data_IF_350488201824
#
_entry.id   IF_350488201824
#
_cell.length_a   1.000
_cell.length_b   1.000
_cell.length_c   1.000
_cell.angle_alpha   90.00
_cell.angle_beta   90.00
_cell.angle_gamma   90.00
#
_symmetry.space_group_name_H-M   'P 1'
#
loop_
_entity.id
_entity.type
_entity.pdbx_description
1 polymer ?
#
# COMPACT_ATOMS: atom_id res chain seq x y z
N UNK A 1 -1.28 -1.23 24.47
CA UNK A 1 -0.61 -0.25 24.83
C UNK A 1 -1.14 1.15 24.47
N UNK A 2 -0.54 2.20 24.68
CA UNK A 2 -0.87 3.51 24.49
C UNK A 2 0.21 4.57 24.54
N UNK A 3 0.00 5.49 23.56
CA UNK A 3 1.34 6.23 23.23
C UNK A 3 1.50 6.53 22.08
N UNK A 4 2.57 7.05 21.44
CA UNK A 4 3.49 7.09 19.76
C UNK A 4 4.01 5.05 19.67
N UNK A 5 4.29 4.76 18.88
CA UNK A 5 4.29 3.66 17.89
C UNK A 5 5.29 4.48 16.67
N UNK A 6 6.62 3.72 16.06
CA UNK A 6 6.93 3.16 14.61
C UNK A 6 6.86 2.07 14.34
N UNK A 7 6.28 2.30 13.48
CA UNK A 7 5.81 0.78 11.96
C UNK A 7 6.73 1.26 10.91
N UNK A 8 8.18 0.22 10.91
CA UNK A 8 8.70 -0.03 9.29
C UNK A 8 8.03 -0.26 7.97
N UNK A 9 8.19 0.25 7.38
CA UNK A 9 6.91 0.20 6.73
C UNK A 9 7.82 1.23 5.50
N UNK A 10 7.74 -0.05 3.80
CA UNK A 10 8.20 1.04 2.89
C UNK A 10 6.71 0.93 1.42
N UNK A 11 5.56 0.39 1.93
CA UNK A 11 4.45 0.88 1.19
C UNK A 11 2.82 0.91 1.96
N UNK A 12 2.06 1.47 1.46
CA UNK A 12 0.84 1.47 2.13
C UNK A 12 0.23 -0.08 2.35
N UNK A 13 0.90 -0.97 1.37
CA UNK A 13 0.12 -2.30 1.30
C UNK A 13 0.71 -2.98 2.75
N UNK A 14 2.15 -3.05 3.04
CA UNK A 14 2.67 -3.49 4.44
C UNK A 14 2.21 -2.30 5.39
N UNK A 15 2.45 -1.37 5.21
CA UNK A 15 1.31 -0.75 6.09
C UNK A 15 0.11 -0.87 6.64
N UNK A 16 -0.69 -0.92 5.84
CA UNK A 16 -2.09 -1.73 6.20
C UNK A 16 -2.32 -2.64 6.60
N UNK A 17 -1.66 -3.69 6.30
CA UNK A 17 -1.61 -4.89 6.02
C UNK A 17 -1.21 -5.43 7.32
N UNK A 18 0.42 -4.92 8.00
CA UNK A 18 0.50 -4.96 9.03
C UNK A 18 -0.69 -4.70 10.53
N UNK A 19 -1.09 -3.66 10.19
CA UNK A 19 -1.90 -2.64 11.13
C UNK A 19 -3.90 -3.32 11.16
N UNK A 20 -3.90 -4.37 9.92
CA UNK A 20 -5.53 -4.72 9.46
C UNK A 20 -6.35 -5.32 10.80
N UNK A 21 -5.29 -5.75 11.78
CA UNK A 21 -6.09 -6.53 12.53
C UNK A 21 -6.01 -6.04 13.94
N UNK A 22 -4.92 -4.75 13.85
CA UNK A 22 -5.84 -3.89 14.95
C UNK A 22 -6.72 -2.51 14.49
N UNK A 23 -6.55 -2.04 13.58
CA UNK A 23 -7.74 -1.56 12.80
C UNK A 23 -9.26 -2.22 13.16
N UNK A 24 -9.03 -3.39 12.54
CA UNK A 24 -10.10 -4.16 12.63
C UNK A 24 -11.08 -4.58 14.00
N UNK A 25 -10.07 -4.54 15.03
CA UNK A 25 -10.44 -5.14 16.84
C UNK A 25 -10.73 -3.83 17.20
N UNK A 26 -10.24 -2.47 16.66
CA UNK A 26 -10.75 -1.11 17.51
C UNK A 26 -12.10 -1.48 17.27
N UNK A 27 -12.93 -1.25 18.76
CA UNK A 27 -14.39 -1.00 19.31
C UNK A 27 -14.00 0.47 18.48
N UNK A 28 -13.39 1.40 18.91
CA UNK A 28 -13.41 3.47 19.32
C UNK A 28 -13.45 3.17 17.57
N UNK A 29 -13.22 4.89 17.84
CA UNK A 29 -12.92 5.28 16.94
C UNK A 29 -11.45 5.48 16.24
N UNK A 30 -11.34 5.14 14.90
CA UNK A 30 -9.74 5.21 14.35
C UNK A 30 -9.58 7.11 13.71
N UNK A 31 -8.48 6.88 13.30
CA UNK A 31 -7.90 7.92 12.48
C UNK A 31 -6.64 7.45 11.58
N UNK A 32 -7.20 7.96 10.17
CA UNK A 32 -5.81 8.01 9.09
C UNK A 32 -5.58 8.87 8.36
N UNK A 33 -4.73 9.27 8.72
CA UNK A 33 -3.70 10.44 8.25
C UNK A 33 -2.80 9.94 6.87
N UNK A 34 -3.28 9.72 5.76
CA UNK A 34 -2.73 9.32 4.75
C UNK A 34 -1.59 10.76 4.09
N UNK A 35 -1.02 9.73 2.96
CA UNK A 35 -0.20 10.25 1.46
C UNK A 35 -1.12 9.95 0.67
N UNK A 36 -1.95 9.01 0.89
CA UNK A 36 -2.65 8.80 -0.19
C UNK A 36 -4.42 9.33 0.01
N UNK A 37 -4.16 10.25 -1.62
CA UNK A 37 -6.02 10.08 -1.57
C UNK A 37 -6.80 9.16 -1.37
N UNK A 38 -8.07 9.66 -0.74
CA UNK A 38 -9.18 9.07 -0.51
C UNK A 38 -9.47 7.71 -0.99
N UNK A 39 -9.62 7.97 -2.36
CA UNK A 39 -9.98 6.80 -3.57
C UNK A 39 -8.72 5.47 -3.35
N UNK A 40 -7.55 6.31 -3.06
CA UNK A 40 -6.92 5.16 -3.12
C UNK A 40 -6.37 4.26 -1.49
N UNK A 41 -6.54 5.21 -0.87
CA UNK A 41 -6.66 4.56 0.71
C UNK A 41 -7.76 3.58 0.80
N UNK A 42 -8.88 4.04 0.40
CA UNK A 42 -10.47 2.97 0.46
C UNK A 42 -10.13 1.77 -0.35
N UNK A 43 -8.94 1.42 -0.82
CA UNK A 43 -8.01 -0.07 -0.92
C UNK A 43 -7.78 -0.73 -0.17
N UNK A 44 -7.53 -0.09 1.58
CA UNK A 44 -6.68 -0.89 2.42
C UNK A 44 -7.64 -0.84 3.48
N UNK A 45 -8.29 0.79 3.68
CA UNK A 45 -9.44 0.94 5.10
C UNK A 45 -10.84 1.25 4.67
N UNK A 46 -11.62 0.38 5.48
CA UNK A 46 -13.17 0.88 5.02
C UNK A 46 -13.92 1.93 5.64
N UNK A 47 -15.07 2.66 4.89
CA UNK A 47 -15.03 4.10 5.14
C UNK A 47 -15.77 4.19 6.59
N UNK A 48 -16.27 2.79 6.82
CA UNK A 48 -16.91 2.53 8.14
C UNK A 48 -16.37 2.26 9.22
N UNK A 49 -14.40 1.79 9.24
CA UNK A 49 -13.58 1.18 10.11
C UNK A 49 -12.70 2.84 10.64
N UNK A 50 -12.44 3.70 9.91
CA UNK A 50 -11.71 4.53 9.94
C UNK A 50 -12.39 5.82 9.36
N UNK A 51 -11.80 7.31 9.83
CA UNK A 51 -11.95 8.83 9.08
C UNK A 51 -10.81 8.50 8.69
N UNK A 52 -11.10 9.25 7.45
CA UNK A 52 -9.73 9.40 6.74
C UNK A 52 -9.01 10.65 6.10
N UNK A 53 -8.01 11.21 6.15
CA UNK A 53 -7.42 12.45 6.20
C UNK A 53 -6.22 12.16 4.93
N UNK A 54 -6.59 13.16 3.99
CA UNK A 54 -5.75 13.01 2.74
C UNK A 54 -4.30 14.15 2.85
N UNK A 55 -3.51 14.10 3.37
CA UNK A 55 -1.79 15.00 3.68
C UNK A 55 -1.28 14.94 2.36
N UNK A 56 -1.61 16.78 1.96
CA UNK A 56 -1.32 16.95 0.60
C UNK A 56 -1.15 18.48 0.52
N UNK A 57 -0.40 19.19 -0.36
CA UNK A 57 -0.41 20.57 -0.55
C UNK A 57 -1.58 21.10 -1.68
N UNK A 58 -2.72 20.01 -1.84
CA UNK A 58 -3.69 20.52 -2.73
C UNK A 58 -4.94 20.70 -1.54
N UNK A 59 -5.42 22.13 -1.49
CA UNK A 59 -6.76 22.20 -1.25
C UNK A 59 -7.45 21.66 -1.22
N UNK A 60 -8.42 20.77 -0.61
CA UNK A 60 -9.69 19.68 -0.32
C UNK A 60 -10.24 19.55 0.60
N UNK A 61 -11.77 19.79 1.23
CA UNK A 61 -12.60 19.01 2.47
C UNK A 61 -11.95 18.30 3.12
N UNK A 62 -11.26 17.21 2.52
CA UNK A 62 -10.31 16.28 3.25
C UNK A 62 -8.59 16.42 3.30
N UNK A 63 -8.11 17.50 2.82
CA UNK A 63 -6.94 17.33 2.76
C UNK A 63 -6.06 18.34 4.08
N UNK A 64 -5.43 17.50 4.46
CA UNK A 64 -4.11 18.09 5.76
C UNK A 64 -3.39 19.00 5.12
N UNK A 65 -2.51 19.90 5.37
CA UNK A 65 -1.22 20.39 4.86
C UNK A 65 -0.10 19.41 5.60
N UNK A 66 0.87 19.10 4.55
CA UNK A 66 2.15 18.28 5.67
C UNK A 66 3.11 18.71 6.38
N UNK A 67 2.79 19.52 6.96
CA UNK A 67 3.01 20.31 8.38
C UNK A 67 2.96 20.27 10.00
N UNK A 68 3.66 19.80 10.98
CA UNK A 68 3.27 19.41 12.08
C UNK A 68 2.47 20.12 12.75
N UNK A 69 2.15 21.20 13.08
CA UNK A 69 0.88 22.31 13.26
C UNK A 69 0.06 22.34 12.15
N UNK A 70 -0.36 21.73 11.36
CA UNK A 70 -1.65 22.04 10.82
C UNK A 70 -2.14 20.07 11.30
N UNK A 71 -0.85 18.93 11.35
CA UNK A 71 -1.68 17.92 11.63
C UNK A 71 -1.67 18.00 13.36
N UNK A 72 -1.49 18.53 14.28
CA UNK A 72 -1.53 18.90 15.98
C UNK A 72 -2.95 19.88 16.17
N UNK A 73 -3.18 21.03 15.18
CA UNK A 73 -4.21 21.58 15.41
C UNK A 73 -5.54 20.76 14.88
N UNK A 74 -5.65 20.22 13.80
CA UNK A 74 -6.39 19.11 13.42
C UNK A 74 -6.97 18.03 14.07
N UNK A 75 -5.70 17.23 14.76
CA UNK A 75 -5.77 16.32 15.53
C UNK A 75 -6.43 16.80 16.88
N UNK A 76 -6.05 17.91 17.34
CA UNK A 76 -6.76 18.50 18.89
C UNK A 76 -8.45 18.56 18.28
N UNK A 77 -8.80 19.22 17.38
CA UNK A 77 -10.45 19.01 16.85
C UNK A 77 -10.87 18.47 16.96
N UNK A 78 -10.67 17.31 16.66
CA UNK A 78 -11.06 16.00 15.99
C UNK A 78 -11.02 14.83 17.08
N UNK A 79 -10.01 14.69 17.42
CA UNK A 79 -10.04 14.01 19.18
C UNK A 79 -11.53 13.78 19.73
N UNK A 80 -11.86 12.51 20.09
CA UNK A 80 -12.50 12.67 20.89
C UNK A 80 -12.68 11.51 21.66
N UNK A 81 -13.72 11.65 23.11
CA UNK A 81 -13.38 10.16 23.94
C UNK A 81 -13.47 8.65 23.66
N UNK A 82 -13.86 8.95 22.41
CA UNK A 82 -14.10 7.06 22.03
C UNK A 82 -12.87 7.22 20.66
N UNK A 83 -12.11 7.97 20.81
CA UNK A 83 -10.74 8.13 19.45
C UNK A 83 -9.97 7.05 19.96
N UNK A 84 -9.55 5.31 19.59
CA UNK A 84 -8.40 4.54 20.10
C UNK A 84 -7.03 4.17 19.13
N UNK A 85 -7.17 5.02 17.93
CA UNK A 85 -5.79 4.79 17.15
C UNK A 85 -6.01 5.38 16.23
N UNK A 86 -4.85 6.19 15.92
CA UNK A 86 -4.46 6.88 15.17
C UNK A 86 -3.47 7.16 13.90
N UNK A 87 -3.36 6.75 12.73
CA UNK A 87 -2.48 5.95 12.12
C UNK A 87 -1.94 7.49 11.15
N UNK A 88 -0.70 8.10 11.41
CA UNK A 88 -0.15 8.97 10.68
C UNK A 88 1.06 8.97 9.46
N UNK A 89 0.83 8.89 8.35
CA UNK A 89 2.38 8.56 7.68
C UNK A 89 2.60 9.71 7.14
N UNK A 90 3.60 9.68 6.72
CA UNK A 90 4.53 10.65 5.48
C UNK A 90 5.38 11.33 6.71
N UNK A 91 5.11 11.09 7.86
CA UNK A 91 6.45 11.90 9.13
C UNK A 91 8.10 12.32 8.52
N UNK A 92 8.33 11.57 7.62
CA UNK A 92 9.07 12.23 6.62
C UNK A 92 9.00 13.34 5.75
N UNK A 93 8.11 13.43 5.10
CA UNK A 93 7.72 14.40 5.04
C UNK A 93 7.62 15.53 5.72
N UNK A 94 6.49 15.80 7.18
CA UNK A 94 6.52 16.70 7.59
C UNK A 94 8.01 16.78 8.13
N UNK A 95 8.66 15.92 8.72
CA UNK A 95 9.84 16.22 9.48
C UNK A 95 10.91 17.45 8.39
N UNK A 96 10.73 16.72 7.39
CA UNK A 96 11.71 18.01 6.14
C UNK A 96 11.21 19.39 5.88
N UNK A 97 9.51 19.67 6.08
CA UNK A 97 9.56 20.87 6.10
C UNK A 97 9.26 21.72 7.35
N UNK A 98 10.26 20.95 8.42
CA UNK A 98 10.71 21.84 9.84
C UNK A 98 11.80 21.44 9.76
N UNK A 99 12.45 21.53 11.22
CA UNK A 99 13.85 21.79 11.92
C UNK A 99 13.93 20.50 12.77
N UNK A 100 14.60 19.15 12.82
CA UNK A 100 14.82 18.17 13.51
C UNK A 100 14.06 18.35 14.75
N UNK A 101 14.66 19.75 15.77
CA UNK A 101 14.28 19.42 17.05
C UNK A 101 12.70 20.39 17.09
N UNK A 102 12.60 21.10 16.20
CA UNK A 102 10.70 21.72 16.20
C UNK A 102 9.99 20.15 16.10
N UNK A 103 10.16 19.47 15.33
CA UNK A 103 9.34 17.91 14.72
C UNK A 103 9.63 17.06 15.81
N UNK A 104 10.55 17.16 16.51
CA UNK A 104 10.95 16.27 17.91
C UNK A 104 10.08 17.01 19.02
N UNK A 105 10.21 18.40 19.25
CA UNK A 105 9.02 18.53 20.34
C UNK A 105 7.50 18.73 20.21
N UNK A 106 7.60 18.64 18.84
CA UNK A 106 5.90 18.22 18.14
C UNK A 106 5.44 16.66 18.79
N UNK A 107 6.68 16.00 17.96
CA UNK A 107 6.21 14.38 18.75
C UNK A 107 5.93 14.27 20.48
N UNK A 108 7.04 15.06 20.93
CA UNK A 108 7.01 14.75 22.62
C UNK A 108 5.24 15.29 23.03
N UNK A 109 5.15 16.89 22.39
CA UNK A 109 3.75 17.37 22.58
C UNK A 109 2.72 16.42 22.42
N UNK A 110 2.77 15.51 21.23
CA UNK A 110 1.70 14.71 21.06
C UNK A 110 1.74 13.02 21.73
N UNK A 111 2.78 12.50 22.32
CA UNK A 111 3.21 11.62 23.27
C UNK A 111 2.42 11.94 24.18
N UNK A 112 2.68 13.20 25.26
CA UNK A 112 1.70 13.93 26.15
C UNK A 112 0.40 13.85 26.12
N UNK A 113 -0.20 14.12 24.72
CA UNK A 113 -1.60 14.30 24.78
C UNK A 113 -2.36 13.35 24.51
N UNK A 114 -1.75 12.25 23.71
CA UNK A 114 -2.35 10.82 23.38
C UNK A 114 -2.11 9.90 24.73
N UNK A 115 -1.41 9.88 25.54
CA UNK A 115 -1.02 9.28 26.82
C UNK A 115 -2.15 9.47 27.52
N UNK A 116 -2.22 10.94 27.65
CA UNK A 116 -4.04 11.70 28.71
C UNK A 116 -5.35 11.35 28.18
N UNK A 117 -5.48 10.75 27.04
CA UNK A 117 -6.36 10.39 26.37
C UNK A 117 -6.79 8.49 25.94
N UNK A 118 -5.59 8.09 26.31
CA UNK A 118 -5.98 6.39 25.95
C UNK A 118 -5.29 5.95 24.63
N UNK A 119 -4.91 6.58 23.99
CA UNK A 119 -4.91 6.95 22.46
C UNK A 119 -3.60 6.12 21.83
N UNK A 120 -3.53 5.28 20.72
CA UNK A 120 -2.50 4.69 20.17
C UNK A 120 -2.00 5.35 19.34
N UNK A 121 -1.00 6.02 18.56
CA UNK A 121 -0.73 6.57 17.48
C UNK A 121 0.33 5.78 16.76
N UNK A 122 0.17 5.21 15.65
CA UNK A 122 1.38 4.78 14.77
C UNK A 122 2.24 5.67 13.52
N UNK A 123 2.95 5.67 13.61
CA UNK A 123 4.02 6.34 12.25
C UNK A 123 4.34 5.42 11.76
N UNK A 124 3.85 5.16 10.48
CA UNK A 124 4.30 4.43 9.24
C UNK A 124 5.41 5.15 9.00
N UNK A 125 7.06 4.58 8.60
CA UNK A 125 8.03 5.39 8.25
C UNK A 125 9.20 4.06 7.37
N UNK A 126 10.20 4.68 6.42
CA UNK A 126 10.98 3.90 6.02
C UNK A 126 12.08 4.13 6.83
N UNK A 127 12.83 3.58 7.48
CA UNK A 127 14.21 4.10 8.04
C UNK A 127 15.19 4.31 7.82
N UNK A 128 15.31 4.28 6.06
CA UNK A 128 16.39 5.27 5.31
C UNK A 128 15.93 6.28 4.25
N UNK A 129 14.01 6.80 4.41
CA UNK A 129 14.22 7.90 4.29
C UNK A 129 14.31 8.96 5.31
N UNK A 130 14.91 8.78 6.32
CA UNK A 130 15.75 9.75 7.49
C UNK A 130 16.88 9.71 7.74
N UNK A 131 17.42 11.05 8.13
CA UNK A 131 18.54 10.73 8.75
C UNK A 131 18.70 9.72 10.09
N UNK A 132 19.53 9.10 10.08
CA UNK A 132 19.98 8.00 11.33
C UNK A 132 19.96 8.30 12.75
N UNK A 133 20.54 10.00 12.52
CA UNK A 133 20.45 10.55 13.90
C UNK A 133 18.81 11.17 14.31
N UNK A 134 18.29 11.51 12.97
CA UNK A 134 16.79 11.48 13.89
C UNK A 134 15.62 10.42 14.27
N UNK A 135 16.21 8.83 13.11
CA UNK A 135 15.87 7.85 13.26
C UNK A 135 16.00 7.40 14.97
N UNK A 136 17.26 7.46 15.46
CA UNK A 136 17.47 6.98 16.74
C UNK A 136 16.69 7.87 17.89
N UNK A 137 16.48 9.14 17.66
CA UNK A 137 15.50 9.76 18.89
C UNK A 137 14.16 10.00 18.23
N UNK A 138 13.37 9.75 17.07
CA UNK A 138 11.84 9.12 17.18
C UNK A 138 11.91 8.34 17.83
N UNK A 139 12.53 6.82 17.61
CA UNK A 139 12.45 5.87 18.01
C UNK A 139 12.32 5.73 19.18
N UNK A 140 13.47 6.51 20.25
CA UNK A 140 13.21 7.22 21.60
C UNK A 140 12.31 7.71 22.10
N UNK A 141 11.11 8.26 21.21
CA UNK A 141 9.83 9.36 21.39
C UNK A 141 8.83 7.82 21.19
N UNK A 142 8.99 7.29 20.09
CA UNK A 142 7.83 6.39 19.55
C UNK A 142 8.47 5.12 19.11
N UNK A 143 8.42 3.96 19.99
CA UNK A 143 8.84 2.93 19.94
C UNK A 143 8.91 2.40 18.86
N UNK A 144 9.49 1.60 18.63
CA UNK A 144 8.96 0.60 17.25
C UNK A 144 8.19 -0.77 17.83
N UNK A 145 7.33 -0.37 17.19
CA UNK A 145 6.15 -1.68 17.62
C UNK A 145 6.51 -3.24 16.84
N UNK A 146 6.09 -3.90 18.01
CA UNK A 146 6.20 -4.99 17.45
C UNK A 146 5.09 -5.49 17.08
N UNK A 147 5.18 -5.33 15.47
CA UNK A 147 3.57 -6.23 14.98
C UNK A 147 4.05 -7.34 15.28
N UNK A 148 3.33 -8.77 15.90
CA UNK A 148 3.23 -10.19 16.56
C UNK A 148 3.44 -10.83 14.89
N UNK A 149 4.83 -11.17 14.77
CA UNK A 149 4.68 -12.19 13.65
C UNK A 149 3.63 -13.74 14.06
N UNK A 150 2.96 -13.57 13.04
CA UNK A 150 1.86 -15.45 13.63
C UNK A 150 3.52 -16.05 13.82
N UNK A 151 2.86 -16.70 15.37
CA UNK A 151 4.18 -17.21 16.05
C UNK A 151 4.23 -18.50 14.90
N UNK A 152 5.16 -18.81 14.65
CA UNK A 152 5.57 -20.07 14.26
C UNK A 152 6.79 -20.73 15.12
N UNK A 153 5.70 -21.44 16.14
CA UNK A 153 6.44 -21.68 17.59
C UNK A 153 7.19 -22.95 16.40
N UNK A 154 8.33 -23.24 17.17
CA UNK A 154 9.23 -24.35 16.80
C UNK A 154 10.11 -24.49 15.55
N UNK A 155 11.24 -23.50 16.00
CA UNK A 155 12.65 -23.74 15.60
C UNK A 155 13.02 -25.19 15.15
N UNK A 156 13.34 -24.90 13.97
CA UNK A 156 14.61 -25.74 13.15
C UNK A 156 15.81 -24.84 12.63
N UNK A 157 17.30 -25.39 13.17
CA UNK A 157 18.22 -25.40 13.35
C UNK A 157 18.93 -25.41 11.69
N UNK A 158 19.46 -24.23 11.09
CA UNK A 158 19.97 -24.62 10.26
C UNK A 158 20.98 -23.86 10.09
N UNK A 159 22.42 -23.75 10.17
CA UNK A 159 23.83 -23.67 10.35
C UNK A 159 24.85 -23.37 8.88
N UNK A 160 24.98 -22.63 8.67
CA UNK A 160 25.90 -22.72 7.77
C UNK A 160 25.76 -21.91 6.48
N UNK A 161 26.37 -20.58 5.60
CA UNK A 161 27.88 -20.44 5.90
C UNK A 161 28.43 -19.01 5.40
N UNK A 162 29.79 -18.53 6.51
CA UNK A 162 30.20 -17.39 5.99
C UNK A 162 30.71 -17.16 4.63
N UNK A 163 30.92 -16.51 4.49
CA UNK A 163 31.79 -15.56 3.11
C UNK A 163 32.00 -14.28 3.73
N UNK A 164 33.12 -13.78 4.27
CA UNK A 164 33.70 -12.52 4.59
C UNK A 164 34.59 -12.52 3.12
N UNK A 165 34.81 -11.28 2.45
CA UNK A 165 35.68 -10.51 2.27
C UNK A 165 35.59 -8.84 1.74
N UNK A 166 35.66 -7.59 2.56
CA UNK A 166 35.70 -6.72 2.35
C UNK A 166 37.14 -6.16 0.76
N UNK A 167 36.33 -4.99 0.27
CA UNK A 167 37.24 -4.61 -1.29
C UNK A 167 36.44 -3.57 -1.78
N UNK A 168 37.38 -2.82 -1.51
CA UNK A 168 37.50 -0.72 -1.67
C UNK A 168 36.83 -0.55 -3.19
N UNK A 169 36.75 1.02 -3.73
CA UNK A 169 37.06 1.62 -4.68
C UNK A 169 35.94 1.86 -5.78
N UNK A 170 35.44 2.98 -5.42
CA UNK A 170 34.04 3.94 -6.08
C UNK A 170 33.96 3.89 -7.38
N UNK A 171 33.27 4.22 -8.03
CA UNK A 171 33.28 5.09 -8.88
C UNK A 171 31.35 5.84 -9.72
N UNK A 172 31.44 7.12 -9.84
CA UNK A 172 30.42 7.74 -9.66
C UNK A 172 29.99 7.92 -11.29
N UNK A 173 28.97 7.50 -11.88
CA UNK A 173 27.41 7.65 -12.86
C UNK A 173 26.33 7.44 -12.32
N UNK A 174 25.20 8.36 -12.39
CA UNK A 174 25.15 9.47 -13.56
C UNK A 174 23.49 9.92 -13.31
N UNK A 175 23.11 10.98 -12.85
CA UNK A 175 21.82 11.55 -12.38
C UNK A 175 21.18 11.51 -13.89
N UNK A 176 19.96 10.89 -14.06
CA UNK A 176 19.03 11.18 -15.18
C UNK A 176 18.11 11.17 -14.72
N UNK A 177 17.31 13.27 -15.19
CA UNK A 177 16.62 13.67 -15.13
C UNK A 177 15.28 13.15 -15.14
N UNK A 178 14.54 13.10 -14.49
CA UNK A 178 12.74 12.85 -14.78
C UNK A 178 11.94 14.05 -15.59
N UNK A 179 11.29 13.72 -16.68
CA UNK A 179 10.66 14.67 -17.36
C UNK A 179 9.11 14.79 -16.46
N UNK A 180 8.87 15.78 -16.52
CA UNK A 180 7.28 16.25 -16.01
C UNK A 180 6.16 15.56 -16.47
N UNK A 181 5.16 14.77 -16.10
CA UNK A 181 4.27 14.46 -16.88
C UNK A 181 2.65 15.27 -16.45
N UNK A 182 2.63 15.74 -17.57
CA UNK A 182 1.26 16.74 -17.34
C UNK A 182 -0.16 15.97 -17.09
N UNK A 183 -1.04 16.42 -16.81
CA UNK A 183 -2.61 16.04 -16.51
C UNK A 183 -2.94 15.15 -17.41
N UNK A 184 -3.93 14.54 -17.34
CA UNK A 184 -4.69 13.59 -18.20
C UNK A 184 -5.24 11.95 -17.46
N UNK A 185 -6.14 12.36 -17.30
CA UNK A 185 -7.30 11.15 -16.76
C UNK A 185 -7.23 10.10 -17.34
N UNK A 186 -6.44 8.91 -17.01
CA UNK A 186 -6.86 7.56 -17.19
C UNK A 186 -6.68 6.62 -16.16
N UNK A 187 -7.13 5.26 -16.05
CA UNK A 187 -7.39 4.83 -15.21
C UNK A 187 -6.36 3.90 -15.18
N UNK A 188 -5.31 4.45 -14.23
CA UNK A 188 -3.65 3.55 -14.24
C UNK A 188 -3.93 2.40 -13.83
N UNK A 189 -3.86 1.29 -14.69
CA UNK A 189 -3.85 0.19 -14.38
C UNK A 189 -2.40 -0.16 -13.72
N UNK A 190 -2.53 -0.97 -12.08
CA UNK A 190 -1.90 -0.61 -10.94
C UNK A 190 -1.25 -2.38 -11.06
N UNK A 191 0.30 -2.15 -10.86
CA UNK A 191 1.34 -3.46 -10.76
C UNK A 191 0.21 -4.62 -9.60
N UNK A 192 -0.44 -5.74 -9.91
CA UNK A 192 -0.67 -6.46 -8.87
C UNK A 192 0.38 -7.53 -8.42
N UNK A 193 0.73 -6.98 -7.09
CA UNK A 193 1.61 -7.94 -5.98
C UNK A 193 0.85 -9.13 -5.65
N UNK A 194 1.49 -10.56 -6.15
CA UNK A 194 1.18 -11.36 -5.78
C UNK A 194 0.69 -11.80 -4.32
N UNK A 195 -0.11 -13.09 -4.40
CA UNK A 195 -0.35 -13.16 -3.22
C UNK A 195 0.65 -14.70 -2.82
N UNK A 196 1.96 -14.10 -1.74
CA UNK A 196 2.51 -15.35 -1.34
C UNK A 196 1.54 -16.68 -0.70
N UNK A 197 1.98 -17.90 -1.14
CA UNK A 197 1.29 -19.19 -0.27
C UNK A 197 1.12 -19.22 1.17
N UNK A 198 2.35 -18.69 1.48
CA UNK A 198 2.41 -18.44 3.23
C UNK A 198 1.23 -17.70 3.58
N UNK A 199 -0.10 -17.64 4.24
CA UNK A 199 -1.18 -17.47 4.76
C UNK A 199 -2.06 -16.97 3.94
N UNK A 200 -2.08 -17.92 2.79
CA UNK A 200 -3.08 -17.94 1.72
C UNK A 200 -4.99 -18.65 3.02
N UNK A 201 -5.65 -17.92 2.61
CA UNK A 201 -7.13 -18.28 3.18
C UNK A 201 -7.86 -17.72 2.12
N UNK A 202 -8.93 -18.48 2.15
CA UNK A 202 -10.08 -18.05 1.54
C UNK A 202 -10.97 -16.56 1.92
N UNK A 203 -10.43 -15.79 2.93
CA UNK A 203 -10.88 -14.50 3.06
C UNK A 203 -9.31 -13.64 2.16
N UNK A 204 -8.82 -13.94 2.69
CA UNK A 204 -7.90 -12.87 1.51
C UNK A 204 -8.41 -13.38 0.12
N UNK A 205 -8.22 -14.64 -0.22
CA UNK A 205 -8.57 -14.81 -1.95
C UNK A 205 -10.13 -14.21 -1.87
N UNK A 206 -11.44 -13.91 -1.18
CA UNK A 206 -12.04 -12.97 -1.14
C UNK A 206 -11.87 -11.44 -1.02
N UNK A 207 -11.17 -10.70 -0.36
CA UNK A 207 -10.50 -9.39 -0.64
C UNK A 207 -10.18 -9.55 -2.04
N UNK A 208 -9.43 -10.50 -2.65
CA UNK A 208 -8.33 -10.27 -3.64
C UNK A 208 -9.61 -9.99 -4.89
N UNK A 209 -10.42 -11.18 -5.34
CA UNK A 209 -11.28 -11.27 -5.91
C UNK A 209 -12.41 -10.23 -5.62
N UNK A 210 -12.50 -9.24 -4.69
CA UNK A 210 -13.39 -7.90 -4.63
C UNK A 210 -12.80 -6.96 -5.53
N UNK A 211 -11.34 -6.83 -5.24
CA UNK A 211 -10.51 -6.13 -6.05
C UNK A 211 -10.54 -6.16 -7.24
N UNK A 212 -10.25 -7.55 -8.02
CA UNK A 212 -10.54 -7.55 -9.55
C UNK A 212 -11.64 -7.02 -10.25
N UNK A 213 -12.69 -7.47 -9.32
CA UNK A 213 -13.89 -7.19 -9.77
C UNK A 213 -14.19 -5.74 -9.88
N UNK A 214 -14.11 -5.19 -9.17
CA UNK A 214 -13.93 -3.50 -9.37
C UNK A 214 -13.30 -3.27 -10.03
N UNK A 215 -12.66 -3.78 -10.64
CA UNK A 215 -11.46 -3.45 -11.39
C UNK A 215 -12.10 -4.01 -12.79
N UNK A 216 -13.67 -4.33 -13.13
CA UNK A 216 -14.16 -5.18 -14.41
C UNK A 216 -13.68 -6.28 -14.81
N UNK A 217 -12.59 -7.01 -14.63
CA UNK A 217 -12.32 -8.33 -14.47
C UNK A 217 -13.67 -9.13 -14.25
N UNK A 218 -14.16 -10.32 -15.07
CA UNK A 218 -15.33 -11.49 -15.07
C UNK A 218 -14.11 -12.48 -13.92
N UNK A 219 -14.80 -12.48 -13.18
CA UNK A 219 -13.56 -13.90 -11.85
C UNK A 219 -14.60 -15.11 -11.98
N UNK A 220 -15.19 -15.53 -12.82
CA UNK A 220 -16.20 -16.66 -13.00
C UNK A 220 -15.60 -17.56 -12.83
N UNK A 221 -14.08 -17.97 -13.41
CA UNK A 221 -12.84 -19.25 -13.37
C UNK A 221 -12.87 -19.30 -11.87
N UNK A 222 -12.78 -18.12 -11.02
CA UNK A 222 -11.62 -18.16 -9.59
C UNK A 222 -13.01 -18.58 -8.14
N UNK A 223 -14.12 -18.33 -8.43
CA UNK A 223 -15.79 -18.89 -7.99
C UNK A 223 -15.54 -20.04 -7.14
N UNK A 224 -15.21 -20.87 -8.33
CA UNK A 224 -14.87 -22.83 -7.79
C UNK A 224 -14.01 -22.37 -6.55
N UNK A 225 -12.86 -21.38 -6.05
CA UNK A 225 -11.61 -21.94 -5.08
C UNK A 225 -12.53 -21.53 -4.06
N UNK A 226 -13.47 -20.89 -3.99
CA UNK A 226 -14.19 -20.12 -2.69
C UNK A 226 -14.72 -21.26 -1.79
N UNK A 227 -14.80 -22.17 -2.83
CA UNK A 227 -15.93 -23.58 -2.05
C UNK A 227 -14.80 -24.94 -1.66
N UNK A 228 -13.52 -24.92 -2.31
CA UNK A 228 -13.04 -25.75 -2.05
C UNK A 228 -12.22 -25.62 -0.76
N UNK A 229 -12.43 -27.03 -0.15
CA UNK A 229 -11.88 -27.30 1.27
C UNK A 229 -10.32 -27.46 1.72
N UNK A 230 -9.43 -27.71 0.05
CA UNK A 230 -7.93 -27.94 0.23
C UNK A 230 -7.42 -26.16 -0.32
N UNK A 231 -6.85 -25.77 0.48
CA UNK A 231 -6.13 -24.88 0.57
C UNK A 231 -5.09 -24.43 -0.61
N UNK A 232 -4.72 -25.92 -0.96
CA UNK A 232 -3.53 -25.67 -2.08
C UNK A 232 -4.17 -26.05 -3.13
N UNK A 233 -5.20 -26.44 -3.29
CA UNK A 233 -5.90 -26.45 -4.88
C UNK A 233 -6.51 -25.09 -5.18
N UNK A 234 -7.15 -24.38 -3.88
CA UNK A 234 -7.63 -23.22 -4.01
C UNK A 234 -6.44 -22.27 -4.77
N UNK A 235 -5.21 -22.25 -4.02
CA UNK A 235 -3.83 -21.68 -4.30
C UNK A 235 -3.31 -21.71 -5.55
N UNK A 236 -3.66 -23.09 -6.34
CA UNK A 236 -3.33 -23.52 -7.72
C UNK A 236 -4.37 -22.47 -8.77
N UNK A 237 -5.34 -22.47 -8.11
CA UNK A 237 -6.57 -21.90 -9.05
C UNK A 237 -6.51 -20.39 -9.15
N UNK A 238 -6.44 -19.83 -7.90
CA UNK A 238 -5.82 -18.46 -8.03
C UNK A 238 -4.78 -17.65 -8.80
N UNK A 239 -3.65 -19.09 -8.48
CA UNK A 239 -2.38 -18.53 -9.10
C UNK A 239 -2.64 -18.88 -10.58
N UNK A 240 -3.64 -19.38 -11.70
CA UNK A 240 -3.67 -19.52 -12.83
C UNK A 240 -4.44 -18.39 -12.99
N UNK A 241 -5.50 -17.95 -12.23
CA UNK A 241 -6.10 -16.47 -12.81
C UNK A 241 -5.72 -15.45 -12.50
N UNK A 242 -4.41 -15.18 -11.28
CA UNK A 242 -3.55 -13.93 -11.06
C UNK A 242 -2.93 -14.23 -12.51
N UNK A 243 -2.11 -15.08 -12.87
CA UNK A 243 -1.34 -14.82 -14.07
C UNK A 243 -2.10 -14.36 -15.10
N UNK A 244 -3.45 -14.69 -15.42
CA UNK A 244 -4.60 -14.15 -17.01
C UNK A 244 -4.39 -13.03 -16.86
N UNK A 245 -5.02 -12.62 -15.24
CA UNK A 245 -4.97 -11.33 -15.28
C UNK A 245 -3.84 -9.99 -15.23
N UNK A 246 -2.78 -10.67 -14.94
CA UNK A 246 -1.35 -9.92 -14.78
C UNK A 246 -1.53 -9.32 -16.54
N UNK A 247 -1.43 -10.57 -17.23
CA UNK A 247 -1.51 -10.30 -19.18
C UNK A 247 -2.38 -9.81 -19.30
N UNK A 248 -3.70 -9.98 -19.17
CA UNK A 248 -4.39 -8.97 -19.09
C UNK A 248 -4.44 -7.44 -18.87
N UNK A 249 -3.59 -7.18 -17.68
CA UNK A 249 -3.32 -5.83 -17.48
C UNK A 249 -2.42 -5.23 -18.52
N UNK A 250 -1.18 -5.82 -18.62
CA UNK A 250 -0.31 -5.44 -19.77
C UNK A 250 -0.93 -5.33 -21.03
N UNK A 251 -1.81 -6.02 -21.20
CA UNK A 251 -2.00 -5.80 -23.06
C UNK A 251 -3.47 -4.63 -22.95
N UNK A 252 -3.76 -4.56 -21.59
CA UNK A 252 -4.74 -3.61 -21.29
C UNK A 252 -3.69 -1.93 -21.57
N UNK A 253 -2.66 -1.93 -20.87
CA UNK A 253 -1.22 -1.13 -21.23
C UNK A 253 -0.86 -0.79 -22.33
N UNK A 254 -0.74 -2.15 -23.12
CA UNK A 254 -0.60 -1.90 -24.72
C UNK A 254 -1.21 -1.00 -25.22
N UNK A 255 -2.68 -1.67 -25.23
CA UNK A 255 -3.63 -0.83 -26.00
C UNK A 255 -4.14 0.80 -25.48
N UNK A 256 -3.58 1.05 -24.37
CA UNK A 256 -3.14 2.68 -23.53
C UNK A 256 -2.15 3.17 -24.56
N UNK A 257 -0.85 2.52 -24.48
CA UNK A 257 0.14 2.69 -25.23
C UNK A 257 -0.01 3.11 -26.98
N UNK A 258 -0.61 2.43 -27.66
CA UNK A 258 -1.19 2.52 -28.66
C UNK A 258 -2.20 2.79 -29.31
N UNK A 259 -3.01 3.75 -28.51
CA UNK A 259 -4.72 4.48 -28.28
C UNK A 259 -4.85 5.20 -30.02
N UNK A 260 -3.09 5.59 -30.95
CA UNK A 260 -2.99 5.95 -32.21
C UNK A 260 -3.07 5.16 -33.07
N UNK A 261 -2.70 4.22 -33.23
CA UNK A 261 -2.72 2.64 -33.87
C UNK A 261 -3.96 2.05 -34.04
N UNK A 262 -4.88 1.59 -33.08
CA UNK A 262 -5.98 1.17 -33.14
C UNK A 262 -7.60 2.10 -33.33
N UNK A 263 -8.39 1.65 -33.81
CA UNK A 263 -9.82 2.01 -33.89
C UNK A 263 -9.97 1.92 -32.61
N UNK A 264 -11.42 2.78 -32.44
CA UNK A 264 -12.58 2.95 -31.45
C UNK A 264 -13.01 1.92 -31.43
N UNK A 265 -13.38 0.76 -32.63
CA UNK A 265 -13.77 -0.33 -32.27
C UNK A 265 -12.93 -1.56 -31.67
N UNK A 266 -11.27 -1.66 -32.36
CA UNK A 266 -10.49 -2.68 -31.85
C UNK A 266 -10.31 -2.72 -30.26
N UNK A 267 -10.31 -1.59 -29.97
CA UNK A 267 -9.76 -1.19 -28.83
C UNK A 267 -10.80 -1.74 -27.56
N UNK A 268 -12.33 -1.35 -27.84
CA UNK A 268 -13.16 -1.81 -27.23
C UNK A 268 -13.66 -3.22 -27.02
N UNK A 269 -13.48 -3.66 -28.31
CA UNK A 269 -13.51 -5.53 -28.44
C UNK A 269 -12.34 -6.14 -28.11
N UNK A 270 -10.99 -5.48 -27.75
CA UNK A 270 -10.10 -5.63 -27.17
C UNK A 270 -9.94 -5.67 -25.56
N UNK A 271 -10.45 -4.60 -25.39
CA UNK A 271 -10.78 -4.21 -23.75
C UNK A 271 -11.62 -5.43 -23.10
N UNK A 272 -12.72 -6.20 -23.58
CA UNK A 272 -13.85 -6.45 -23.11
C UNK A 272 -13.34 -7.98 -23.13
N UNK A 273 -12.38 -8.61 -24.56
CA UNK A 273 -12.28 -9.54 -24.26
C UNK A 273 -10.58 -10.09 -22.92
N UNK A 274 -9.78 -8.86 -22.57
CA UNK A 274 -9.31 -9.04 -21.62
C UNK A 274 -10.16 -8.81 -20.03
N UNK A 275 -10.73 -7.86 -20.31
CA UNK A 275 -12.00 -8.20 -18.72
C UNK A 275 -12.59 -9.54 -18.71
N UNK A 276 -12.81 -10.49 -20.01
CA UNK A 276 -13.57 -11.35 -19.37
C UNK A 276 -12.50 -12.55 -19.30
N UNK A 277 -11.58 -12.33 -19.06
CA UNK A 277 -10.10 -13.06 -19.13
C UNK A 277 -10.52 -14.73 -20.21
N UNK A 278 -11.64 -14.64 -20.62
CA UNK A 278 -10.80 -16.09 -21.61
C UNK A 278 -10.17 -15.95 -22.74
N UNK A 279 -9.36 -16.92 -22.74
CA UNK A 279 -8.43 -17.53 -23.54
C UNK A 279 -7.59 -16.20 -23.60
N UNK A 280 -6.80 -15.35 -22.18
CA UNK A 280 -5.86 -14.27 -22.44
C UNK A 280 -4.81 -14.32 -23.11
N UNK A 281 -4.11 -15.33 -23.62
CA UNK A 281 -3.20 -15.77 -24.09
C UNK A 281 -2.76 -15.41 -25.75
N UNK A 282 -4.36 -15.86 -26.20
CA UNK A 282 -4.28 -16.16 -27.45
C UNK A 282 -5.08 -14.57 -27.77
N UNK A 283 -5.24 -13.75 -27.02
CA UNK A 283 -5.99 -12.42 -27.21
C UNK A 283 -4.88 -11.53 -27.51
N UNK A 284 -3.80 -11.76 -26.75
CA UNK A 284 -2.55 -10.83 -26.46
C UNK A 284 -1.98 -11.12 -27.60
N UNK A 285 -1.71 -12.17 -27.83
CA UNK A 285 -0.99 -12.73 -29.43
C UNK A 285 -1.48 -12.10 -30.37
N UNK A 286 -2.99 -12.54 -30.59
CA UNK A 286 -4.10 -11.56 -31.34
C UNK A 286 -3.65 -10.28 -31.32
N UNK A 287 -3.26 -9.33 -30.19
CA UNK A 287 -3.14 -7.63 -30.30
C UNK A 287 -1.45 -7.11 -30.24
N UNK A 288 -0.92 -8.03 -30.37
CA UNK A 288 0.70 -8.24 -30.52
C UNK A 288 0.50 -7.90 -32.39
N UNK A 289 0.02 -8.96 -33.06
CA UNK A 289 0.11 -8.91 -34.42
C UNK A 289 -0.75 -8.00 -35.23
N UNK A 290 -1.90 -7.54 -34.56
CA UNK A 290 -2.06 -6.33 -34.60
C UNK A 290 -1.21 -5.26 -34.94
N UNK A 291 -0.99 -5.23 -33.67
CA UNK A 291 0.02 -4.12 -33.92
C UNK A 291 0.80 -3.94 -34.67
N UNK A 292 2.20 -5.32 -34.72
CA UNK A 292 3.52 -5.48 -35.41
C UNK A 292 3.08 -5.09 -36.93
N UNK A 293 1.51 -5.29 -37.76
CA UNK A 293 1.50 -5.38 -39.24
C UNK A 293 1.33 -4.06 -39.29
N UNK A 294 1.11 -3.12 -38.18
CA UNK A 294 0.96 -1.52 -38.93
C UNK A 294 2.06 -0.71 -38.51
#
# INVERSE_FOLDING_TARGET
MVGLFTLESTSPTTTYGALADRIDATAGHVMCYSRLPLRQLLRYIATNTADMWWISEHESPRSIPPDAPSIEQHLQSQLNDDTELIIVEGLDWIASRSTVPATLAWLQRLDGLVRHQDVDVVFPLDPLTVESSFWRRLTGIAPLMTVAEPTASESVDHRSLEHDTTGDGGEKVGLVKSPSVSQSSDAVITHLVSLPRLGFTSAVLARRMLQWKRMGFDLSALEPALSLTDMDDAFSVYRSVELDIVRAIDALRLLETHESALTVTEREMFNYRMMSLLDVEKNVQDLEHLLSAR
#
